data_IF_051411042632
#
_entry.id   IF_051411042632
#
_cell.length_a   1.000
_cell.length_b   1.000
_cell.length_c   1.000
_cell.angle_alpha   90.00
_cell.angle_beta   90.00
_cell.angle_gamma   90.00
#
_symmetry.space_group_name_H-M   'P 1'
#
loop_
_entity.id
_entity.type
_entity.pdbx_description
1 polymer ?
#
# COMPACT_ATOMS: atom_id res chain seq x y z
N UNK A 1 -2.58 -3.49 15.23
CA UNK A 1 -2.00 -4.10 14.46
C UNK A 1 -1.07 -3.52 13.56
N UNK A 2 -1.17 -1.79 12.83
CA UNK A 2 -0.28 -1.02 12.40
C UNK A 2 0.99 -0.89 12.63
N UNK A 3 1.48 -0.63 14.41
CA UNK A 3 2.75 -0.55 14.51
C UNK A 3 3.35 -1.73 14.39
N UNK A 4 3.04 -3.10 14.79
CA UNK A 4 3.63 -4.12 14.27
C UNK A 4 4.21 -4.57 12.92
N UNK A 5 3.18 -3.93 12.25
CA UNK A 5 3.43 -4.62 10.46
C UNK A 5 4.84 -3.56 10.09
N UNK A 6 4.66 -2.31 10.50
CA UNK A 6 5.62 -1.38 10.43
C UNK A 6 7.00 -1.80 10.70
N UNK A 7 6.61 -2.43 12.10
CA UNK A 7 8.10 -2.73 12.75
C UNK A 7 8.59 -3.90 11.89
N UNK A 8 7.76 -4.64 11.55
CA UNK A 8 7.81 -5.71 10.83
C UNK A 8 8.44 -5.50 9.04
N UNK A 9 7.89 -4.50 8.56
CA UNK A 9 7.72 -3.69 7.09
C UNK A 9 9.31 -3.36 7.18
N UNK A 10 9.79 -2.35 8.19
CA UNK A 10 11.48 -2.45 8.33
C UNK A 10 12.08 -3.38 8.72
N UNK A 11 11.82 -4.45 9.75
CA UNK A 11 12.79 -5.35 9.22
C UNK A 11 13.42 -6.20 7.95
N UNK A 12 12.42 -6.54 7.37
CA UNK A 12 11.60 -7.07 5.88
C UNK A 12 12.94 -6.08 4.89
N UNK A 13 12.52 -4.81 4.88
CA UNK A 13 13.18 -3.79 3.86
C UNK A 13 14.61 -3.31 4.23
N UNK A 14 15.17 -3.66 5.48
CA UNK A 14 16.58 -3.28 5.58
C UNK A 14 17.25 -5.21 5.56
N UNK A 15 16.59 -5.83 4.80
CA UNK A 15 17.24 -7.67 4.88
C UNK A 15 16.93 -7.41 2.85
N UNK A 16 16.63 -6.42 2.78
CA UNK A 16 15.98 -6.58 0.83
C UNK A 16 15.69 -5.13 0.53
N UNK A 17 16.68 -4.73 -0.64
CA UNK A 17 17.06 -3.32 -0.94
C UNK A 17 15.45 -3.03 -2.12
N UNK A 18 15.24 -4.56 -2.30
CA UNK A 18 14.14 -4.64 -3.91
C UNK A 18 12.35 -4.43 -3.13
N UNK A 19 12.50 -4.57 -1.91
CA UNK A 19 11.33 -4.05 -0.89
C UNK A 19 11.09 -2.74 -0.77
N UNK A 20 10.13 -2.10 -1.88
CA UNK A 20 9.97 -0.56 -2.18
C UNK A 20 8.34 -0.67 -1.14
N UNK A 21 7.91 0.45 -0.58
CA UNK A 21 6.73 0.83 -0.02
C UNK A 21 5.93 1.84 -0.78
N UNK A 22 5.25 1.59 -1.47
CA UNK A 22 4.37 2.85 -2.03
C UNK A 22 3.35 3.14 -0.95
N UNK A 23 2.97 4.46 -0.51
CA UNK A 23 1.59 5.05 0.23
C UNK A 23 1.25 6.35 -0.65
N UNK A 24 -0.36 6.06 -0.32
CA UNK A 24 -0.77 7.47 -0.78
C UNK A 24 -0.11 8.86 0.24
N UNK A 25 -0.75 10.11 0.40
CA UNK A 25 -0.53 10.85 0.96
C UNK A 25 -1.77 11.23 2.21
N UNK A 26 -1.60 9.95 3.14
CA UNK A 26 -1.99 10.22 4.27
C UNK A 26 -1.93 11.03 5.62
N UNK A 27 -1.03 11.39 5.38
CA UNK A 27 -0.26 12.46 6.99
C UNK A 27 0.17 11.75 7.90
N UNK A 28 -0.11 10.19 7.83
CA UNK A 28 -0.16 9.69 9.14
C UNK A 28 1.96 9.65 9.04
N UNK A 29 2.78 9.09 10.66
CA UNK A 29 3.83 8.92 10.63
C UNK A 29 3.91 7.76 11.03
N UNK A 30 2.64 6.78 10.67
CA UNK A 30 3.13 5.28 10.52
C UNK A 30 4.50 4.94 9.85
N UNK A 31 5.36 5.37 9.13
CA UNK A 31 6.04 4.70 8.56
C UNK A 31 7.46 5.82 8.67
N UNK A 32 7.59 6.72 9.53
CA UNK A 32 8.96 7.91 10.27
C UNK A 32 9.74 6.77 10.43
N UNK A 33 9.81 5.26 11.02
CA UNK A 33 10.84 4.55 11.27
C UNK A 33 11.46 4.40 10.07
N UNK A 34 10.48 3.88 8.85
CA UNK A 34 10.77 3.21 7.94
C UNK A 34 11.76 4.24 6.66
N UNK A 35 10.69 5.39 6.76
CA UNK A 35 11.54 6.34 6.10
C UNK A 35 13.11 6.89 6.78
N UNK A 36 13.28 6.55 7.78
CA UNK A 36 14.88 6.83 8.33
C UNK A 36 15.48 5.62 8.36
N UNK A 37 15.14 4.86 8.14
CA UNK A 37 16.03 3.52 7.80
C UNK A 37 16.44 3.12 6.47
N UNK A 38 15.21 3.10 6.10
CA UNK A 38 14.95 2.80 4.37
C UNK A 38 14.78 3.74 3.55
N UNK A 39 15.14 5.44 3.38
CA UNK A 39 14.88 6.38 2.37
C UNK A 39 14.77 6.00 0.84
N UNK A 40 15.43 5.19 0.73
CA UNK A 40 15.18 4.85 -0.93
C UNK A 40 14.44 3.97 -1.04
N UNK A 41 13.66 3.54 -0.30
CA UNK A 41 13.02 2.56 -0.53
C UNK A 41 11.45 2.96 -0.46
N UNK A 42 10.89 4.35 0.01
CA UNK A 42 10.06 4.74 0.24
C UNK A 42 9.32 5.77 -0.80
N UNK A 43 8.33 5.49 -1.43
CA UNK A 43 7.23 6.18 -2.21
C UNK A 43 6.52 6.54 -2.03
N UNK A 44 6.41 7.87 -1.83
CA UNK A 44 4.76 8.40 -1.77
C UNK A 44 4.38 8.95 -3.30
N UNK A 45 3.15 8.21 -3.67
CA UNK A 45 2.44 8.14 -4.64
C UNK A 45 1.43 9.27 -4.35
N UNK A 46 0.91 10.30 -3.54
CA UNK A 46 0.35 11.16 -3.75
C UNK A 46 -0.92 10.79 -3.33
N UNK A 47 -2.72 11.36 -3.81
CA UNK A 47 -3.59 11.26 -4.06
C UNK A 47 -3.77 10.53 -5.39
N UNK A 48 -3.44 9.73 -5.44
CA UNK A 48 -3.49 8.87 -6.78
C UNK A 48 -3.84 7.69 -6.69
N UNK A 49 -4.01 6.70 -6.11
CA UNK A 49 -3.97 5.67 -5.64
C UNK A 49 -4.50 4.92 -6.97
N UNK A 50 -5.12 4.80 -8.46
CA UNK A 50 -5.32 3.86 -9.17
C UNK A 50 -3.74 3.88 -10.05
N UNK A 51 -2.82 5.16 -9.50
CA UNK A 51 -1.52 5.61 -10.15
C UNK A 51 -0.37 4.43 -9.38
N UNK A 52 -0.80 5.19 -8.05
CA UNK A 52 0.50 3.85 -7.25
C UNK A 52 0.42 2.42 -7.35
N UNK A 53 -1.17 1.57 -7.60
CA UNK A 53 -1.16 0.40 -8.41
C UNK A 53 -0.52 -0.24 -9.68
N UNK A 54 -0.64 0.89 -10.67
CA UNK A 54 0.07 0.58 -11.95
C UNK A 54 1.23 0.66 -11.63
N UNK A 55 2.22 1.52 -10.67
CA UNK A 55 3.48 1.71 -11.00
C UNK A 55 3.71 0.67 -9.76
N UNK A 56 3.41 0.45 -8.59
CA UNK A 56 3.53 -0.86 -8.84
C UNK A 56 3.71 -2.04 -9.26
N UNK A 57 2.62 -2.40 -10.12
CA UNK A 57 2.71 -3.39 -11.41
C UNK A 57 3.74 -3.50 -11.91
N UNK A 58 4.28 -2.26 -12.65
CA UNK A 58 6.02 -1.78 -13.46
C UNK A 58 6.53 -2.29 -12.57
N UNK A 59 6.93 -1.77 -11.36
CA UNK A 59 7.78 -2.21 -10.29
C UNK A 59 8.27 -3.66 -9.86
N UNK A 60 7.33 -4.55 -9.49
CA UNK A 60 7.06 -6.09 -9.86
C UNK A 60 7.83 -6.38 -10.99
N UNK A 61 7.38 -5.75 -12.16
CA UNK A 61 7.78 -6.53 -13.52
C UNK A 61 8.98 -6.10 -13.68
N UNK A 62 9.91 -5.42 -13.00
CA UNK A 62 10.78 -5.07 -13.02
C UNK A 62 12.02 -5.52 -12.19
N UNK A 63 10.95 -6.28 -11.49
CA UNK A 63 11.74 -7.03 -10.49
C UNK A 63 12.22 -6.75 -8.75
N UNK A 64 11.38 -5.72 -8.36
CA UNK A 64 11.34 -4.96 -7.14
C UNK A 64 9.99 -5.85 -6.26
N UNK A 65 10.02 -5.95 -5.33
CA UNK A 65 8.87 -6.08 -4.37
C UNK A 65 8.06 -5.11 -3.82
N UNK A 66 7.07 -4.43 -4.39
CA UNK A 66 6.52 -3.62 -4.06
C UNK A 66 5.07 -3.95 -2.89
N UNK A 67 5.08 -3.01 -1.90
CA UNK A 67 4.11 -3.47 -0.97
C UNK A 67 3.49 -1.70 -0.98
N UNK A 68 1.92 -1.85 -1.09
CA UNK A 68 1.13 -0.42 -1.38
C UNK A 68 0.70 -0.94 -0.32
N UNK A 69 0.63 0.62 0.49
CA UNK A 69 -0.11 0.76 1.84
C UNK A 69 -1.20 2.00 1.48
N UNK A 70 -2.47 2.02 1.58
CA UNK A 70 -3.72 3.30 1.81
C UNK A 70 -4.97 2.28 3.09
N UNK A 71 -6.14 2.86 2.79
CA UNK A 71 -7.19 3.00 3.30
C UNK A 71 -8.03 1.67 2.63
N UNK A 72 -8.49 0.56 3.18
CA UNK A 72 -9.31 -0.35 2.46
C UNK A 72 -10.43 0.34 1.44
N UNK A 73 -10.99 1.50 1.90
CA UNK A 73 -11.89 2.32 0.94
C UNK A 73 -11.56 2.97 -0.20
N UNK A 74 -9.87 2.98 -0.25
CA UNK A 74 -9.03 3.48 -1.45
C UNK A 74 -8.57 2.41 -2.04
N UNK A 75 -7.79 1.31 -1.00
CA UNK A 75 -7.12 0.41 -1.45
C UNK A 75 -7.37 -0.60 -0.52
N UNK A 76 -8.14 -1.97 -1.30
CA UNK A 76 -8.68 -2.25 -2.79
C UNK A 76 -9.61 -1.62 -3.35
N UNK A 77 -10.43 -1.28 -2.96
CA UNK A 77 -11.63 -1.02 -3.57
C UNK A 77 -11.78 -0.01 -4.36
N UNK A 78 -11.21 1.46 -4.06
CA UNK A 78 -11.11 2.38 -5.15
C UNK A 78 -10.56 1.82 -6.92
N UNK A 79 -9.20 1.05 -6.51
CA UNK A 79 -8.93 0.97 -7.69
C UNK A 79 -8.68 -0.67 -7.65
N UNK A 80 -9.71 -1.67 -7.94
CA UNK A 80 -10.16 -2.96 -8.37
C UNK A 80 -9.59 -3.49 -9.86
N UNK A 81 -9.83 -2.32 -10.27
CA UNK A 81 -9.76 -2.51 -12.25
C UNK A 81 -8.10 -2.83 -12.59
N UNK A 82 -7.43 -1.84 -12.17
CA UNK A 82 -6.01 -1.48 -11.50
C UNK A 82 -5.17 -2.86 -10.67
N UNK A 83 -5.94 -3.21 -10.05
CA UNK A 83 -5.69 -4.80 -9.07
C UNK A 83 -6.22 -5.53 -10.15
N UNK A 84 -6.92 -6.11 -10.33
CA UNK A 84 -7.55 -7.37 -11.80
C UNK A 84 -6.93 -7.04 -12.54
N UNK A 85 -6.33 -6.41 -13.88
CA UNK A 85 -5.93 -6.18 -15.30
C UNK A 85 -4.27 -5.96 -14.73
N UNK A 86 -3.88 -5.20 -13.92
CA UNK A 86 -2.11 -5.24 -13.91
C UNK A 86 -1.53 -5.55 -13.16
N UNK A 87 -2.06 -6.44 -11.99
CA UNK A 87 -1.24 -7.18 -10.69
C UNK A 87 -1.83 -8.81 -11.45
N UNK A 88 -3.22 -8.71 -10.97
CA UNK A 88 -3.50 -10.34 -11.23
C UNK A 88 -3.74 -11.47 -12.31
N UNK A 89 -3.93 -10.45 -13.73
CA UNK A 89 -3.81 -11.15 -14.81
C UNK A 89 -2.20 -12.06 -15.48
N UNK A 90 -1.28 -10.56 -14.46
CA UNK A 90 -0.01 -11.07 -15.15
C UNK A 90 0.59 -11.62 -13.94
N UNK A 91 -0.03 -12.24 -12.67
CA UNK A 91 0.13 -12.90 -11.70
C UNK A 91 1.59 -12.28 -11.07
N UNK A 92 1.60 -11.03 -10.98
CA UNK A 92 2.48 -9.85 -10.25
C UNK A 92 2.48 -10.37 -8.63
N UNK A 93 3.51 -9.99 -8.12
CA UNK A 93 4.21 -9.89 -6.89
C UNK A 93 4.11 -8.78 -6.47
N UNK A 94 2.97 -8.49 -5.83
CA UNK A 94 2.49 -7.18 -5.21
C UNK A 94 1.77 -7.61 -3.68
N UNK A 95 2.56 -6.74 -2.56
CA UNK A 95 1.54 -6.57 -1.01
C UNK A 95 0.94 -5.65 -1.44
N UNK A 96 -0.86 -5.94 -1.15
CA UNK A 96 -1.83 -4.93 -1.20
C UNK A 96 -1.98 -4.54 0.26
N UNK A 97 -2.08 -3.73 1.20
CA UNK A 97 -2.88 -3.43 2.40
C UNK A 97 -3.35 -2.55 2.95
N UNK A 98 -4.77 -3.12 2.80
CA UNK A 98 -5.94 -1.91 3.35
C UNK A 98 -6.06 -1.84 4.75
N UNK A 99 -5.73 -0.69 5.15
CA UNK A 99 -6.36 -0.52 6.77
C UNK A 99 -7.29 0.57 6.84
N UNK A 100 -8.26 0.41 8.08
CA UNK A 100 -9.50 0.89 8.65
C UNK A 100 -10.63 0.03 7.51
N UNK A 101 -10.65 -1.46 7.54
CA UNK A 101 -11.69 -2.02 6.99
C UNK A 101 -13.14 -2.20 8.05
N UNK A 102 -14.39 -2.30 7.10
CA UNK A 102 -15.48 -2.25 8.37
C UNK A 102 -15.56 -0.93 8.22
N UNK A 103 -15.97 -0.64 9.29
CA UNK A 103 -16.60 0.79 10.09
C UNK A 103 -16.03 1.67 10.36
N UNK A 104 -14.28 1.13 10.51
CA UNK A 104 -13.32 1.79 11.73
C UNK A 104 -13.45 3.49 11.50
N UNK A 105 -13.56 3.85 10.04
CA UNK A 105 -13.44 4.95 9.92
C UNK A 105 -14.75 6.25 9.41
N UNK A 106 -15.83 5.46 10.63
CA UNK A 106 -17.39 5.36 10.18
C UNK A 106 -17.43 7.40 10.65
N UNK A 107 -16.87 7.70 11.59
CA UNK A 107 -16.36 9.72 11.68
C UNK A 107 -16.28 9.55 10.61
N UNK A 108 -15.57 9.30 9.81
CA UNK A 108 -15.12 10.17 8.16
C UNK A 108 -16.34 10.15 7.43
N UNK A 109 -17.47 9.60 7.16
CA UNK A 109 -18.67 9.01 6.50
C UNK A 109 -18.23 8.33 5.90
N UNK A 110 -19.74 7.39 5.12
CA UNK A 110 -19.95 6.53 4.49
C UNK A 110 -18.72 5.73 3.22
N UNK A 111 -17.71 7.15 2.71
CA UNK A 111 -17.02 6.76 1.97
C UNK A 111 -15.90 6.70 2.60
N UNK A 112 -15.18 6.22 3.53
CA UNK A 112 -14.10 5.47 4.42
C UNK A 112 -14.62 4.16 4.99
N UNK A 113 -15.56 3.86 5.14
CA UNK A 113 -16.25 2.59 5.47
C UNK A 113 -16.15 1.94 4.37
N UNK A 114 -15.46 0.72 4.37
CA UNK A 114 -15.40 -0.79 3.86
C UNK A 114 -15.77 -1.82 4.00
N UNK A 115 -16.74 -2.54 3.45
CA UNK A 115 -17.41 -3.57 4.34
C UNK A 115 -16.98 -4.83 3.29
N UNK A 116 -16.95 -4.37 1.66
CA UNK A 116 -16.76 -5.05 0.68
C UNK A 116 -15.38 -5.48 0.54
N UNK A 117 -14.19 -5.24 1.25
CA UNK A 117 -13.02 -5.09 1.03
C UNK A 117 -12.61 -7.07 1.47
N UNK A 118 -13.73 -7.77 2.23
CA UNK A 118 -13.58 -8.85 2.52
C UNK A 118 -13.42 -10.44 1.50
#
# INVERSE_FOLDING_TARGET
MRNAFSDALVKFALGDERVLLLTGDHGYALFDDFRQACPKQYINAGVAEQNMVGVAAGLAKSGFFPVVYGLSSFLPIRVLEQIKLDICYEQLKVLLIGDGAGVVYSSLGSSHQSTEDK
#
